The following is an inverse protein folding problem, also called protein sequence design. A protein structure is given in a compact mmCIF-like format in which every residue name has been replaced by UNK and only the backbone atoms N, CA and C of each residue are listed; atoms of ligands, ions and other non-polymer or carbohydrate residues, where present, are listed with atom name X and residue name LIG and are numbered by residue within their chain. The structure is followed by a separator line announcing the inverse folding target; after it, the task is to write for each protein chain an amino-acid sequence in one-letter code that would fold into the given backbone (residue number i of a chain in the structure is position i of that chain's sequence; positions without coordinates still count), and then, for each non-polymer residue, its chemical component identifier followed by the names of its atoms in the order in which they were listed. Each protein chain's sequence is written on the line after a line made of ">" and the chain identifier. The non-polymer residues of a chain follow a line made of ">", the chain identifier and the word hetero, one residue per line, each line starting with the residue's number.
data_IF_827903684736
#
_entry.id   IF_827903684736
#
_cell.length_a   1.000
_cell.length_b   1.000
_cell.length_c   1.000
_cell.angle_alpha   90.00
_cell.angle_beta   90.00
_cell.angle_gamma   90.00
#
_symmetry.space_group_name_H-M   'P 1'
#
loop_
_entity.id
_entity.type
_entity.pdbx_description
1 polymer ?
#
# COMPACT_ATOMS: atom_id res chain seq x y z
N UNK A 1 5.06 -32.83 1.29
CA UNK A 1 4.59 -33.22 0.16
C UNK A 1 4.67 -31.52 -0.59
N UNK A 2 4.83 -31.71 -1.93
CA UNK A 2 5.02 -29.94 -2.44
C UNK A 2 3.71 -29.31 -3.07
N UNK A 3 3.17 -28.86 -2.00
CA UNK A 3 2.10 -28.00 -2.37
C UNK A 3 2.26 -27.37 -3.97
N UNK A 4 1.68 -27.95 -5.10
CA UNK A 4 1.79 -27.14 -6.45
C UNK A 4 0.56 -26.00 -6.31
N UNK A 5 1.28 -25.11 -5.90
CA UNK A 5 0.06 -23.71 -5.48
C UNK A 5 -0.33 -23.64 -6.58
N UNK A 6 -2.36 -23.55 -6.29
CA UNK A 6 -3.03 -23.62 -7.97
C UNK A 6 -3.21 -22.19 -8.56
N UNK A 7 -3.08 -21.52 -9.59
CA UNK A 7 -2.74 -20.78 -10.30
C UNK A 7 -4.40 -20.25 -9.93
N UNK A 8 -4.05 -18.29 -9.95
CA UNK A 8 -5.08 -17.51 -10.26
C UNK A 8 -6.00 -18.16 -11.60
N UNK A 9 -5.47 -18.33 -12.42
CA UNK A 9 -6.40 -18.12 -13.63
C UNK A 9 -6.96 -19.58 -13.18
N UNK A 10 -6.71 -20.49 -12.65
CA UNK A 10 -7.19 -21.87 -12.68
C UNK A 10 -8.10 -21.50 -11.51
N UNK A 11 -8.11 -21.18 -10.16
CA UNK A 11 -8.76 -20.20 -9.26
C UNK A 11 -10.50 -19.52 -9.98
N UNK A 12 -9.94 -18.52 -10.87
CA UNK A 12 -10.94 -17.46 -11.26
C UNK A 12 -11.79 -18.50 -12.55
N UNK A 13 -11.33 -19.72 -13.00
CA UNK A 13 -12.11 -20.66 -14.03
C UNK A 13 -12.69 -21.47 -12.92
N UNK A 14 -12.70 -21.49 -11.72
CA UNK A 14 -13.18 -22.38 -11.02
C UNK A 14 -14.52 -21.76 -10.13
N UNK A 15 -14.51 -20.19 -9.82
CA UNK A 15 -15.13 -19.11 -9.44
C UNK A 15 -16.51 -18.95 -10.56
N UNK A 16 -15.92 -19.08 -11.92
CA UNK A 16 -16.81 -19.16 -13.32
C UNK A 16 -17.52 -20.42 -13.58
N UNK A 17 -17.00 -21.48 -12.65
CA UNK A 17 -17.94 -22.53 -12.33
C UNK A 17 -19.28 -22.73 -10.75
N UNK A 18 -19.26 -21.69 -10.30
CA UNK A 18 -19.63 -21.39 -8.74
C UNK A 18 -18.91 -22.32 -7.72
N UNK A 19 -17.49 -22.36 -7.97
CA UNK A 19 -17.22 -23.35 -7.05
C UNK A 19 -16.20 -22.55 -5.39
N UNK A 20 -17.26 -22.59 -4.62
CA UNK A 20 -16.97 -22.04 -3.75
C UNK A 20 -15.66 -21.93 -2.74
N UNK A 21 -15.07 -23.13 -2.62
CA UNK A 21 -13.86 -23.52 -2.41
C UNK A 21 -12.25 -22.54 -2.92
N UNK A 22 -12.96 -22.32 -4.25
CA UNK A 22 -11.91 -21.58 -5.15
C UNK A 22 -11.85 -19.86 -4.96
N UNK A 23 -13.10 -19.41 -4.18
CA UNK A 23 -13.34 -17.88 -3.73
C UNK A 23 -12.29 -18.26 -2.43
N UNK A 24 -12.72 -19.50 -1.82
CA UNK A 24 -11.95 -19.15 -0.53
C UNK A 24 -10.26 -19.21 -0.68
N UNK A 25 -9.87 -19.66 -1.47
CA UNK A 25 -8.29 -19.94 -2.02
C UNK A 25 -7.83 -18.71 -2.10
N UNK A 26 -8.60 -17.98 -3.01
CA UNK A 26 -8.55 -16.72 -3.79
C UNK A 26 -8.43 -15.61 -2.63
N UNK A 27 -9.28 -15.27 -1.49
CA UNK A 27 -9.71 -14.80 -0.43
C UNK A 27 -8.30 -14.95 0.52
N UNK A 28 -8.06 -16.14 0.91
CA UNK A 28 -6.70 -16.78 1.48
C UNK A 28 -5.64 -16.12 1.23
N UNK A 29 -4.90 -15.97 0.13
CA UNK A 29 -4.09 -15.89 -1.09
C UNK A 29 -3.89 -13.83 -1.54
N UNK A 30 -5.32 -13.15 -1.67
CA UNK A 30 -5.27 -12.32 -1.86
C UNK A 30 -5.95 -11.08 -0.66
N UNK A 31 -6.57 -11.62 -0.13
CA UNK A 31 -7.14 -10.56 0.75
C UNK A 31 -6.24 -9.55 1.82
N UNK A 32 -5.42 -10.41 2.09
CA UNK A 32 -4.19 -9.49 3.19
C UNK A 32 -3.51 -8.32 2.37
N UNK A 33 -3.11 -8.60 1.05
CA UNK A 33 -2.66 -7.37 -0.03
C UNK A 33 -3.18 -6.46 -0.41
N UNK A 34 -4.86 -6.90 -0.39
CA UNK A 34 -6.01 -6.31 -1.03
C UNK A 34 -6.55 -5.03 0.45
N UNK A 35 -6.21 -5.92 1.23
CA UNK A 35 -6.55 -4.71 2.74
C UNK A 35 -4.93 -3.41 3.36
N UNK A 36 -4.00 -4.24 2.35
CA UNK A 36 -3.11 -3.43 2.80
C UNK A 36 -3.05 -2.53 2.28
N UNK A 37 -3.35 -2.29 0.72
CA UNK A 37 -3.35 -1.62 -0.74
C UNK A 37 -4.61 -0.87 0.00
N UNK A 38 -6.08 -1.08 0.33
CA UNK A 38 -7.06 -0.44 0.06
C UNK A 38 -6.62 0.39 1.50
N UNK A 39 -6.05 -0.04 2.58
CA UNK A 39 -5.81 0.98 3.79
C UNK A 39 -4.43 1.84 3.00
N UNK A 40 -3.86 1.96 2.43
CA UNK A 40 -2.71 2.19 1.86
C UNK A 40 -3.95 3.38 0.82
N UNK A 41 -4.66 3.27 0.19
CA UNK A 41 -5.64 4.04 -0.73
C UNK A 41 -6.17 4.93 0.41
N UNK A 42 -7.18 4.74 0.96
CA UNK A 42 -8.08 4.93 2.09
C UNK A 42 -8.21 5.30 3.02
N UNK A 43 -7.01 5.04 3.82
CA UNK A 43 -6.80 5.69 4.83
C UNK A 43 -7.68 5.23 5.75
N UNK A 44 -8.22 4.55 6.29
CA UNK A 44 -9.24 4.24 6.82
C UNK A 44 -9.75 2.44 6.65
N UNK A 45 -9.35 2.08 7.89
CA UNK A 45 -9.46 0.29 8.15
C UNK A 45 -11.04 -0.05 7.84
N UNK A 46 -11.93 1.00 8.02
CA UNK A 46 -13.14 0.05 7.92
C UNK A 46 -13.73 0.21 6.36
N UNK A 47 -13.04 1.51 5.44
CA UNK A 47 -13.34 1.37 4.04
C UNK A 47 -12.50 0.81 3.08
N UNK A 48 -11.17 0.40 3.67
CA UNK A 48 -10.65 -0.66 3.46
C UNK A 48 -11.17 -2.23 3.61
N UNK A 49 -11.74 -2.45 4.67
CA UNK A 49 -12.39 -3.87 4.27
C UNK A 49 -13.50 -3.97 3.62
N UNK A 50 -14.31 -3.15 3.57
CA UNK A 50 -15.38 -3.08 2.92
C UNK A 50 -14.64 -2.82 1.31
N UNK A 51 -13.91 -1.99 1.00
CA UNK A 51 -13.39 -2.08 -0.92
C UNK A 51 -12.88 -3.37 -0.58
N UNK A 52 -12.16 -4.37 -0.11
CA UNK A 52 -11.41 -5.80 -0.12
C UNK A 52 -12.75 -6.94 -0.08
N UNK A 53 -13.74 -6.43 0.53
CA UNK A 53 -15.37 -7.19 0.45
C UNK A 53 -15.83 -7.33 -1.00
N UNK A 54 -16.06 -6.06 -1.39
CA UNK A 54 -16.74 -5.79 -2.04
C UNK A 54 -16.13 -6.13 -3.53
N UNK A 55 -14.96 -6.05 -3.59
CA UNK A 55 -13.94 -6.37 -4.72
C UNK A 55 -14.10 -7.87 -4.77
N UNK A 56 -13.43 -8.74 -3.72
CA UNK A 56 -13.88 -9.87 -3.75
C UNK A 56 -15.34 -10.38 -4.16
N UNK A 57 -16.47 -9.73 -4.05
CA UNK A 57 -18.09 -9.97 -4.66
C UNK A 57 -17.70 -9.69 -5.93
N UNK A 58 -17.75 -8.56 -6.31
CA UNK A 58 -17.28 -8.29 -7.87
C UNK A 58 -16.57 -9.79 -8.66
N UNK A 59 -15.51 -10.04 -8.21
CA UNK A 59 -14.24 -10.74 -8.65
C UNK A 59 -14.95 -12.49 -8.88
N UNK A 60 -15.68 -12.86 -7.87
CA UNK A 60 -17.02 -13.59 -7.89
C UNK A 60 -17.94 -13.21 -9.05
N UNK A 61 -18.81 -12.24 -9.01
CA UNK A 61 -19.86 -12.50 -10.10
C UNK A 61 -19.59 -12.28 -11.13
N UNK A 62 -17.92 -11.97 -11.51
CA UNK A 62 -17.76 -11.38 -13.06
C UNK A 62 -16.43 -12.39 -13.16
N UNK A 63 -16.21 -13.57 -12.80
CA UNK A 63 -14.76 -14.47 -13.16
C UNK A 63 -15.32 -14.82 -14.10
N UNK A 64 -16.16 -15.10 -15.16
CA UNK A 64 -16.36 -15.31 -16.37
C UNK A 64 -16.30 -14.49 -17.27
N UNK A 65 -16.02 -13.04 -17.12
CA UNK A 65 -15.23 -11.86 -17.77
C UNK A 65 -14.14 -12.03 -17.94
N UNK A 66 -13.55 -13.03 -17.17
CA UNK A 66 -11.90 -13.02 -17.26
C UNK A 66 -11.65 -14.13 -18.21
N UNK A 67 -10.93 -13.97 -19.21
CA UNK A 67 -10.33 -14.87 -20.28
C UNK A 67 -8.84 -14.53 -20.23
N UNK A 68 -8.10 -15.55 -20.75
CA UNK A 68 -6.72 -15.54 -20.25
C UNK A 68 -5.77 -14.91 -21.05
N UNK A 69 -6.34 -14.21 -22.29
CA UNK A 69 -5.58 -13.59 -23.80
C UNK A 69 -5.91 -12.30 -22.99
N UNK A 70 -5.85 -11.76 -22.19
CA UNK A 70 -6.46 -9.91 -21.24
C UNK A 70 -5.18 -10.08 -20.90
N UNK A 71 -4.75 -10.42 -20.31
CA UNK A 71 -3.19 -10.63 -19.59
C UNK A 71 -3.13 -11.38 -18.52
N UNK A 72 -2.54 -10.43 -17.13
CA UNK A 72 -2.46 -11.37 -16.49
C UNK A 72 -3.82 -11.80 -15.22
N UNK A 73 -4.01 -12.90 -14.72
CA UNK A 73 -5.44 -12.80 -13.70
C UNK A 73 -5.26 -11.95 -12.57
N UNK A 74 -3.96 -12.16 -11.74
CA UNK A 74 -3.72 -11.16 -10.92
C UNK A 74 -4.16 -9.34 -10.70
N UNK A 75 -3.30 -9.08 -12.11
CA UNK A 75 -3.78 -7.67 -12.49
C UNK A 75 -4.82 -7.31 -12.92
N UNK A 76 -5.79 -8.33 -13.51
CA UNK A 76 -7.12 -8.15 -13.79
C UNK A 76 -8.15 -8.02 -11.99
N UNK A 77 -8.00 -8.91 -11.58
CA UNK A 77 -8.13 -8.96 -9.83
C UNK A 77 -8.03 -7.41 -9.35
N UNK A 78 -6.57 -7.10 -9.40
CA UNK A 78 -6.01 -5.94 -8.84
C UNK A 78 -7.05 -4.39 -10.05
N UNK A 79 -6.73 -4.40 -11.30
CA UNK A 79 -7.82 -3.53 -11.74
C UNK A 79 -9.50 -3.32 -10.85
N UNK A 80 -9.72 -4.46 -10.73
CA UNK A 80 -11.19 -4.11 -10.08
C UNK A 80 -11.32 -3.73 -8.68
N UNK A 81 -10.17 -4.16 -7.39
CA UNK A 81 -9.89 -3.43 -6.55
C UNK A 81 -9.78 -1.46 -6.75
N UNK A 82 -8.97 -1.42 -7.81
CA UNK A 82 -8.34 -0.11 -7.92
C UNK A 82 -9.20 0.68 -8.48
N UNK A 83 -9.88 0.02 -9.08
CA UNK A 83 -10.82 1.29 -10.23
C UNK A 83 -12.23 1.14 -8.95
N UNK A 84 -12.85 0.59 -8.16
CA UNK A 84 -13.72 0.74 -7.11
C UNK A 84 -13.02 1.72 -5.80
N UNK A 85 -11.83 1.72 -5.28
CA UNK A 85 -10.96 2.72 -5.11
C UNK A 85 -11.09 4.15 -5.22
N UNK A 86 -10.55 3.76 -6.49
CA UNK A 86 -10.55 5.35 -7.52
C UNK A 86 -12.23 6.04 -7.31
N UNK A 87 -12.87 4.95 -7.30
CA UNK A 87 -14.81 5.79 -7.17
C UNK A 87 -14.60 6.55 -6.18
N UNK A 88 -14.17 5.55 -4.99
CA UNK A 88 -14.20 5.66 -3.43
C UNK A 88 -13.68 7.06 -3.19
N UNK A 89 -11.99 7.52 -3.94
CA UNK A 89 -11.65 8.50 -3.85
C UNK A 89 -12.16 10.07 -4.58
N UNK A 90 -13.09 9.52 -5.50
CA UNK A 90 -13.66 10.60 -6.26
C UNK A 90 -14.68 11.45 -5.29
N UNK A 91 -15.21 10.20 -4.58
CA UNK A 91 -16.42 10.76 -3.85
C UNK A 91 -16.46 11.39 -2.93
N UNK A 92 -15.01 10.20 -1.73
CA UNK A 92 -14.47 11.82 -1.19
C UNK A 92 -13.00 12.71 -0.47
N UNK A 93 -12.98 13.75 -1.54
CA UNK A 93 -12.08 14.38 -1.91
C UNK A 93 -11.46 15.04 -0.32
N UNK A 94 -12.26 15.29 0.63
CA UNK A 94 -11.52 15.55 2.04
C UNK A 94 -10.52 14.91 2.76
N UNK A 95 -10.27 13.73 2.37
CA UNK A 95 -8.95 12.77 2.81
C UNK A 95 -7.48 13.08 2.75
N UNK A 96 -7.36 14.71 1.88
CA UNK A 96 -6.64 15.42 1.88
C UNK A 96 -5.70 16.34 2.31
N UNK A 97 -5.71 16.83 3.91
CA UNK A 97 -4.23 17.70 3.42
C UNK A 97 -2.94 17.00 4.60
N UNK A 98 -3.39 15.99 5.68
CA UNK A 98 -2.34 15.87 6.72
C UNK A 98 -1.80 14.78 6.95
N UNK A 99 -2.14 13.66 6.31
CA UNK A 99 -1.93 12.33 6.92
C UNK A 99 -0.29 12.24 6.17
N UNK A 100 0.44 12.76 6.92
CA UNK A 100 2.26 12.67 6.77
C UNK A 100 2.20 11.04 6.86
N UNK A 101 2.32 9.60 6.31
CA UNK A 101 3.07 9.20 6.11
C UNK A 101 4.86 9.42 5.37
N UNK A 102 5.57 9.03 5.84
CA UNK A 102 6.90 9.34 5.26
C UNK A 102 7.29 7.97 4.24
N UNK A 103 6.30 8.06 3.22
CA UNK A 103 6.54 7.38 2.26
C UNK A 103 7.75 7.18 1.36
N UNK A 104 8.66 6.77 2.21
CA UNK A 104 10.29 6.33 1.11
C UNK A 104 9.56 5.26 0.62
N UNK A 105 9.27 5.05 -0.52
CA UNK A 105 8.86 3.81 -1.23
C UNK A 105 9.99 3.34 -1.61
N UNK A 106 10.76 2.44 -0.72
CA UNK A 106 12.39 1.72 -0.77
C UNK A 106 11.88 0.44 -1.76
N UNK A 107 12.25 0.13 -2.79
CA UNK A 107 11.94 -1.09 -3.57
C UNK A 107 13.12 -1.85 -2.76
N UNK A 108 13.06 -2.79 -1.83
CA UNK A 108 14.05 -3.82 -1.49
C UNK A 108 14.86 -4.15 -2.34
N UNK A 109 15.87 -4.63 -1.43
CA UNK A 109 17.40 -5.09 -2.42
C UNK A 109 17.13 -7.10 -2.84
N UNK A 110 15.82 -7.03 -2.49
CA UNK A 110 15.37 -8.31 -2.02
C UNK A 110 13.71 -8.55 -3.02
N UNK A 111 13.25 -7.31 -3.72
CA UNK A 111 12.29 -6.61 -4.68
C UNK A 111 11.54 -8.18 -5.69
N UNK A 112 10.21 -8.54 -5.73
CA UNK A 112 10.17 -9.29 -6.66
C UNK A 112 11.25 -9.09 -8.51
N UNK A 113 11.44 -10.12 -9.25
CA UNK A 113 11.87 -9.81 -10.59
C UNK A 113 11.25 -8.76 -11.06
N UNK A 114 9.81 -8.67 -11.10
CA UNK A 114 8.72 -8.03 -12.00
C UNK A 114 9.29 -6.29 -11.05
N UNK A 115 9.78 -5.84 -10.06
CA UNK A 115 10.38 -4.86 -9.73
C UNK A 115 11.61 -4.31 -9.83
N UNK A 116 12.72 -5.16 -10.52
CA UNK A 116 14.06 -5.03 -10.65
C UNK A 116 14.05 -3.44 -11.70
N UNK A 117 13.31 -3.41 -12.86
CA UNK A 117 13.25 -2.85 -13.72
C UNK A 117 12.69 -0.84 -13.03
N UNK A 118 12.38 -1.22 -12.12
CA UNK A 118 12.63 0.29 -11.21
C UNK A 118 13.46 0.90 -10.89
N UNK A 119 14.63 0.21 -10.96
CA UNK A 119 15.97 0.53 -10.74
C UNK A 119 16.70 1.68 -11.52
N UNK A 120 16.15 1.38 -12.68
CA UNK A 120 16.44 2.16 -13.99
C UNK A 120 15.95 3.43 -14.28
N UNK A 121 14.58 3.77 -13.59
CA UNK A 121 14.30 4.80 -13.21
C UNK A 121 15.02 5.87 -12.08
N UNK A 122 14.96 7.43 -11.84
CA UNK A 122 15.57 8.09 -10.88
C UNK A 122 14.79 7.93 -9.66
N UNK A 123 15.15 8.35 -8.92
CA UNK A 123 14.21 8.45 -7.04
C UNK A 123 12.87 9.01 -7.07
N UNK A 124 13.21 10.40 -7.90
CA UNK A 124 12.04 11.47 -8.24
C UNK A 124 10.87 10.65 -8.68
N UNK A 125 10.98 10.04 -9.92
CA UNK A 125 9.79 9.31 -10.68
C UNK A 125 9.84 8.07 -10.10
N UNK A 126 10.25 7.35 -8.99
CA UNK A 126 10.09 6.20 -8.46
C UNK A 126 8.97 6.39 -7.44
N UNK A 127 9.23 7.76 -6.38
CA UNK A 127 8.31 8.11 -5.62
C UNK A 127 7.25 8.81 -6.00
N UNK A 128 6.78 9.52 -7.55
CA UNK A 128 5.82 9.86 -7.78
C UNK A 128 5.13 8.63 -8.43
N UNK A 129 5.70 8.15 -9.08
CA UNK A 129 4.87 6.50 -9.68
C UNK A 129 3.99 5.75 -8.07
N UNK A 130 5.03 5.45 -6.86
CA UNK A 130 4.54 5.08 -5.97
C UNK A 130 3.33 5.79 -5.27
N UNK A 131 3.10 7.05 -4.98
CA UNK A 131 2.31 7.86 -4.73
C UNK A 131 1.11 7.84 -5.26
N UNK A 132 0.75 8.02 -6.73
CA UNK A 132 -0.03 7.32 -7.38
C UNK A 132 -0.53 6.12 -7.26
N UNK A 133 0.13 5.05 -7.20
CA UNK A 133 -0.17 3.59 -7.22
C UNK A 133 0.00 2.96 -6.07
N UNK A 134 0.23 3.17 -5.24
CA UNK A 134 -0.44 2.76 -3.34
C UNK A 134 -1.09 3.98 -2.70
N UNK A 135 -0.88 5.03 -3.02
CA UNK A 135 -1.78 5.88 -1.60
C UNK A 135 -2.59 6.97 -2.59
N UNK A 136 -2.71 6.60 -4.01
CA UNK A 136 -3.72 7.31 -4.62
C UNK A 136 -3.46 8.83 -5.36
N UNK A 137 -2.36 9.66 -4.93
CA UNK A 137 -2.36 10.90 -4.99
C UNK A 137 -3.00 11.02 -6.96
N UNK A 138 -2.40 12.40 -6.94
CA UNK A 138 -3.51 13.44 -7.71
C UNK A 138 -2.26 13.67 -8.06
N UNK A 139 -2.26 14.60 -9.50
CA UNK A 139 -0.97 15.51 -10.14
C UNK A 139 -0.75 16.62 -9.03
N UNK A 140 -1.85 16.95 -8.74
CA UNK A 140 -1.62 18.06 -7.80
C UNK A 140 -0.93 17.74 -6.07
N UNK A 141 -1.64 16.57 -5.87
CA UNK A 141 -1.02 15.82 -4.23
C UNK A 141 0.28 15.65 -4.33
N UNK A 142 0.63 15.23 -5.69
CA UNK A 142 2.56 14.59 -6.20
C UNK A 142 3.10 15.88 -6.11
N UNK A 143 2.67 16.70 -7.09
CA UNK A 143 3.20 18.32 -6.92
C UNK A 143 3.81 18.73 -5.96
N UNK A 144 2.64 18.36 -4.93
CA UNK A 144 3.05 19.49 -3.64
C UNK A 144 4.11 18.40 -2.83
N UNK A 145 3.93 17.18 -2.65
CA UNK A 145 4.39 16.64 -2.10
C UNK A 145 5.93 15.93 -2.58
N UNK A 146 6.13 16.17 -3.76
CA UNK A 146 7.46 16.35 -4.57
C UNK A 146 8.36 17.97 -4.72
N UNK A 147 7.66 18.80 -4.20
CA UNK A 147 8.11 20.34 -4.33
C UNK A 147 8.08 20.89 -5.90
N UNK A 148 7.49 20.45 -7.06
CA UNK A 148 7.47 20.78 -8.08
C UNK A 148 5.81 21.36 -8.21
N UNK A 149 5.84 21.57 -9.75
CA UNK A 149 4.72 22.14 -10.73
C UNK A 149 4.21 20.83 -10.92
N UNK A 150 2.70 21.34 -11.36
CA UNK A 150 1.78 20.10 -11.86
C UNK A 150 2.35 19.59 -12.98
N UNK A 151 2.72 20.20 -14.35
CA UNK A 151 3.08 20.22 -15.58
C UNK A 151 4.54 19.52 -15.58
N UNK A 152 5.18 19.94 -14.25
CA UNK A 152 6.29 19.07 -14.58
C UNK A 152 6.20 18.10 -13.65
N UNK A 153 5.55 17.83 -13.32
CA UNK A 153 4.95 16.02 -12.42
C UNK A 153 4.33 15.25 -13.42
N UNK A 154 3.76 15.92 -14.13
CA UNK A 154 3.10 15.39 -15.37
C UNK A 154 3.79 14.75 -16.76
N UNK A 155 4.64 15.50 -16.57
CA UNK A 155 5.83 15.30 -17.54
C UNK A 155 7.11 14.30 -16.97
N UNK A 156 6.92 14.54 -15.66
CA UNK A 156 8.24 13.70 -15.23
C UNK A 156 7.35 12.24 -14.95
N UNK A 157 5.95 11.80 -14.53
CA UNK A 157 5.48 10.47 -14.98
C UNK A 157 5.53 9.85 -16.19
N UNK A 158 4.84 10.84 -17.38
CA UNK A 158 4.98 10.27 -18.45
C UNK A 158 6.25 9.69 -18.90
N UNK A 159 7.51 10.37 -19.08
CA UNK A 159 8.70 10.30 -19.22
C UNK A 159 8.97 8.97 -18.58
N UNK A 160 9.11 8.58 -17.68
CA UNK A 160 9.30 7.54 -16.61
C UNK A 160 8.38 6.20 -16.90
N UNK A 161 7.08 6.47 -17.51
CA UNK A 161 6.43 5.16 -17.83
C UNK A 161 6.57 4.92 -19.60
N UNK A 162 7.24 6.06 -20.06
CA UNK A 162 8.02 5.82 -21.39
C UNK A 162 9.83 4.57 -21.56
N UNK A 163 10.25 5.38 -19.91
CA UNK A 163 11.67 4.86 -20.15
C UNK A 163 11.51 3.43 -19.29
N UNK A 164 10.30 3.32 -18.59
CA UNK A 164 10.03 1.96 -17.82
C UNK A 164 9.44 0.68 -18.74
N UNK A 165 8.41 1.31 -19.77
CA UNK A 165 7.80 0.50 -20.69
C UNK A 165 8.66 -0.71 -21.28
N UNK A 166 9.85 -0.53 -21.87
CA UNK A 166 10.82 -1.34 -22.92
C UNK A 166 11.40 -2.19 -22.19
N UNK A 167 11.43 -2.01 -20.81
CA UNK A 167 11.82 -3.27 -19.62
C UNK A 167 11.21 -4.46 -19.27
N UNK A 168 9.60 -4.40 -19.98
CA UNK A 168 9.11 -5.30 -19.70
C UNK A 168 8.58 -5.60 -21.13
N UNK A 169 7.87 -6.75 -21.59
CA UNK A 169 7.49 -7.97 -22.17
C UNK A 169 6.03 -8.06 -22.50
N UNK A 170 5.41 -8.22 -23.25
CA UNK A 170 3.76 -8.50 -23.47
C UNK A 170 2.79 -7.26 -23.58
N UNK A 171 3.76 -6.41 -24.00
CA UNK A 171 2.70 -5.33 -24.97
C UNK A 171 2.33 -5.62 -26.29
N UNK A 172 1.08 -5.33 -26.98
CA UNK A 172 0.80 -5.65 -27.85
C UNK A 172 0.29 -4.47 -28.77
N UNK A 173 1.32 -2.82 -28.21
CA UNK A 173 1.32 -1.98 -29.07
C UNK A 173 2.49 -1.77 -28.68
N UNK A 174 3.02 -0.97 -30.26
CA UNK A 174 4.49 -0.12 -30.20
C UNK A 174 4.50 0.82 -28.91
N UNK A 175 5.41 0.99 -28.01
CA UNK A 175 5.79 1.78 -27.02
C UNK A 175 5.84 3.22 -27.48
N UNK A 176 4.81 3.88 -27.29
CA UNK A 176 4.49 5.49 -27.92
C UNK A 176 3.84 6.20 -26.41
N UNK A 177 3.07 7.66 -26.82
CA UNK A 177 2.32 8.02 -25.92
C UNK A 177 1.39 7.59 -25.79
N UNK A 178 0.52 6.83 -26.37
CA UNK A 178 -0.61 5.86 -26.26
C UNK A 178 -0.56 4.83 -24.90
N UNK A 179 0.31 3.85 -25.15
CA UNK A 179 0.91 3.09 -24.22
C UNK A 179 1.47 3.83 -22.48
N UNK A 180 1.91 5.30 -22.54
CA UNK A 180 2.23 5.99 -21.40
C UNK A 180 0.84 6.41 -21.05
N UNK A 181 -0.21 7.07 -21.84
CA UNK A 181 -1.16 7.37 -21.44
C UNK A 181 -2.65 6.02 -20.31
N UNK A 182 -2.51 5.17 -21.24
CA UNK A 182 -3.00 4.02 -20.81
C UNK A 182 -2.18 3.70 -19.26
N UNK A 183 -0.72 3.69 -19.08
CA UNK A 183 -0.13 3.64 -18.02
C UNK A 183 -1.04 4.85 -16.44
N UNK A 184 -0.81 6.56 -17.28
CA UNK A 184 -1.65 7.53 -16.30
C UNK A 184 -2.96 7.13 -15.95
N UNK A 185 -3.83 6.36 -17.09
CA UNK A 185 -5.54 6.29 -16.76
C UNK A 185 -4.86 4.82 -15.81
N UNK A 186 -4.50 4.15 -15.67
CA UNK A 186 -4.30 3.09 -14.88
C UNK A 186 -3.68 3.46 -13.47
N UNK A 187 -3.21 4.37 -13.21
CA UNK A 187 -2.13 4.75 -12.18
C UNK A 187 -3.23 5.05 -10.97
N UNK A 188 -4.41 5.93 -12.26
CA UNK A 188 -5.36 6.77 -11.48
C UNK A 188 -5.30 7.95 -11.52
N UNK A 189 -4.58 8.68 -12.36
CA UNK A 189 -4.06 10.18 -12.28
C UNK A 189 -4.86 11.21 -13.07
N UNK A 190 -6.06 10.50 -13.94
CA UNK A 190 -7.03 11.10 -14.93
C UNK A 190 -7.94 11.19 -14.33
N UNK A 191 -8.58 12.46 -13.10
CA UNK A 191 -9.10 12.14 -12.05
C UNK A 191 -10.94 12.65 -12.88
N UNK A 192 -10.82 13.58 -13.55
CA UNK A 192 -12.14 14.12 -14.49
C UNK A 192 -12.06 13.62 -15.50
N UNK A 193 -13.52 13.57 -16.07
CA UNK A 193 -13.85 13.20 -17.33
C UNK A 193 -13.42 13.41 -18.53
N UNK A 194 -12.86 14.66 -18.37
CA UNK A 194 -12.25 14.85 -20.10
C UNK A 194 -10.78 14.74 -19.71
N UNK A 195 -9.84 14.75 -18.75
CA UNK A 195 -8.92 14.03 -19.17
C UNK A 195 -8.63 12.35 -19.38
N UNK A 196 -9.88 11.80 -18.78
CA UNK A 196 -9.62 10.44 -18.78
C UNK A 196 -10.64 10.14 -20.30
N UNK A 197 -10.72 11.35 -21.20
CA UNK A 197 -11.43 10.94 -22.48
C UNK A 197 -10.66 9.94 -23.40
N UNK A 198 -9.43 10.65 -23.59
CA UNK A 198 -8.38 10.43 -24.77
C UNK A 198 -8.28 8.29 -24.34
N UNK A 199 -7.73 8.41 -22.76
CA UNK A 199 -7.97 6.81 -22.81
C UNK A 199 -8.99 5.85 -22.83
N UNK A 200 -10.40 6.67 -22.44
CA UNK A 200 -11.48 5.55 -22.35
C UNK A 200 -11.67 5.26 -24.25
N UNK A 201 -12.07 6.22 -25.14
CA UNK A 201 -11.77 6.56 -26.36
C UNK A 201 -10.72 5.06 -27.24
N UNK A 202 -9.47 5.36 -26.23
CA UNK A 202 -8.55 4.31 -27.27
C UNK A 202 -9.02 2.83 -26.50
N UNK A 203 -9.26 3.09 -25.47
CA UNK A 203 -10.13 1.54 -24.53
C UNK A 203 -11.33 1.07 -25.64
N UNK A 204 -11.86 1.76 -25.67
CA UNK A 204 -13.35 1.56 -26.78
C UNK A 204 -12.93 1.30 -27.93
N UNK A 205 -12.38 1.72 -28.75
CA UNK A 205 -11.24 1.35 -30.99
C UNK A 205 -10.42 -0.03 -30.59
N UNK A 206 -10.17 -0.14 -29.68
CA UNK A 206 -8.99 -1.25 -29.75
C UNK A 206 -8.65 -2.18 -28.52
N UNK A 207 -8.86 -3.54 -29.20
CA UNK A 207 -9.16 -4.31 -28.22
C UNK A 207 -8.00 -4.86 -27.49
N UNK A 208 -6.34 -4.22 -28.24
CA UNK A 208 -5.09 -4.10 -27.23
C UNK A 208 -5.23 -3.25 -26.42
N UNK A 209 -5.84 -2.23 -26.51
CA UNK A 209 -5.36 -1.62 -25.25
C UNK A 209 -6.09 -1.59 -23.79
N UNK A 210 -7.02 -2.47 -24.00
CA UNK A 210 -7.62 -3.64 -22.94
C UNK A 210 -6.15 -4.54 -22.02
N UNK A 211 -5.58 -5.15 -23.38
CA UNK A 211 -4.33 -6.16 -22.40
C UNK A 211 -3.26 -5.22 -22.49
N UNK A 212 -2.74 -3.99 -23.26
CA UNK A 212 -1.59 -3.11 -22.12
C UNK A 212 -1.89 -2.36 -21.19
N UNK A 213 -3.45 -1.95 -20.91
CA UNK A 213 -3.78 -1.57 -19.24
C UNK A 213 -3.83 -2.46 -18.57
N UNK A 214 -4.19 -3.91 -18.82
CA UNK A 214 -3.90 -5.13 -17.86
C UNK A 214 -2.21 -5.38 -17.22
N UNK A 215 -1.51 -4.81 -18.81
CA UNK A 215 -0.39 -5.73 -18.22
C UNK A 215 0.86 -4.51 -17.39
N UNK A 216 -0.22 -2.79 -17.67
CA UNK A 216 0.37 -1.56 -16.55
C UNK A 216 -0.38 -2.24 -15.16
N UNK A 217 -1.43 -1.96 -15.58
CA UNK A 217 -1.81 -3.33 -14.01
C UNK A 217 -0.91 -4.28 -12.93
N UNK A 218 -0.60 -5.23 -14.06
CA UNK A 218 0.28 -6.42 -13.46
C UNK A 218 1.85 -5.70 -13.10
N UNK A 219 2.62 -4.69 -14.00
CA UNK A 219 3.66 -3.97 -13.42
C UNK A 219 3.31 -3.12 -12.22
N UNK A 220 2.38 -2.67 -11.87
CA UNK A 220 2.27 -1.77 -10.70
C UNK A 220 1.83 -2.59 -9.81
N UNK A 221 0.83 -4.18 -9.80
CA UNK A 221 0.54 -4.87 -9.13
C UNK A 221 1.73 -5.04 -7.88
N UNK A 222 2.77 -5.32 -8.47
CA UNK A 222 4.26 -5.59 -8.40
C UNK A 222 4.94 -4.65 -6.83
N UNK A 223 4.59 -3.77 -7.18
CA UNK A 223 4.45 -2.55 -5.90
C UNK A 223 3.79 -2.90 -4.72
N UNK A 224 2.66 -3.72 -4.81
CA UNK A 224 1.92 -3.80 -3.53
C UNK A 224 2.80 -5.20 -2.53
N UNK A 225 3.98 -5.65 -2.96
CA UNK A 225 4.78 -6.41 -1.77
C UNK A 225 5.41 -5.11 -1.01
N UNK A 226 5.94 -3.85 -1.52
CA UNK A 226 6.02 -3.11 -0.86
C UNK A 226 5.38 -2.90 0.22
N UNK A 227 3.88 -2.90 0.35
CA UNK A 227 3.35 -2.77 1.59
C UNK A 227 2.79 -4.22 2.95
N UNK A 228 3.23 -3.71 3.79
CA UNK A 228 3.01 -5.08 4.88
C UNK A 228 2.18 -5.20 4.73
N UNK A 229 1.56 -7.00 4.65
CA UNK A 229 0.31 -7.37 4.38
C UNK A 229 -0.91 -7.03 5.76
N UNK A 230 -1.75 -6.90 5.60
CA UNK A 230 -2.95 -6.77 6.50
C UNK A 230 -3.95 -7.97 6.77
N UNK A 231 -3.83 -8.49 7.74
CA UNK A 231 -4.91 -10.10 7.94
C UNK A 231 -5.99 -9.55 8.31
N UNK A 232 -6.94 -9.76 7.19
CA UNK A 232 -8.98 -9.54 7.32
C UNK A 232 -8.99 -9.95 8.60
N UNK A 233 -9.98 -9.18 8.76
CA UNK A 233 -10.98 -9.64 10.13
C UNK A 233 -11.64 -10.53 9.58
N UNK A 234 -11.85 -11.86 10.34
CA UNK A 234 -12.58 -12.68 9.61
C UNK A 234 -14.40 -13.09 9.39
N UNK A 235 -14.66 -11.57 10.32
CA UNK A 235 -15.91 -11.27 9.93
C UNK A 235 -16.22 -10.86 8.23
N UNK A 236 -15.55 -10.16 7.55
CA UNK A 236 -15.03 -9.69 6.40
C UNK A 236 -15.55 -11.12 5.55
N UNK A 237 -15.03 -11.83 5.44
CA UNK A 237 -15.48 -13.68 4.84
C UNK A 237 -16.37 -14.00 5.19
N UNK A 238 -16.88 -13.83 6.69
CA UNK A 238 -18.16 -14.57 6.79
C UNK A 238 -18.98 -13.81 5.90
N UNK A 239 -19.15 -12.47 5.74
CA UNK A 239 -20.18 -11.34 5.27
C UNK A 239 -20.42 -11.29 3.53
N UNK A 240 -18.47 -11.79 3.12
CA UNK A 240 -18.91 -11.94 1.90
C UNK A 240 -19.39 -13.06 1.90
N UNK A 241 -18.98 -14.40 2.00
CA UNK A 241 -20.02 -15.88 1.48
C UNK A 241 -21.40 -15.95 2.21
N UNK A 242 -21.93 -15.19 3.18
CA UNK A 242 -23.46 -14.87 3.35
C UNK A 242 -24.33 -14.29 2.08
N UNK A 243 -23.43 -13.26 1.60
CA UNK A 243 -24.12 -11.85 0.98
C UNK A 243 -24.20 -13.09 -1.08
N UNK A 244 -23.37 -13.68 -1.03
CA UNK A 244 -23.12 -14.27 -2.33
C UNK A 244 -23.90 -15.71 -1.71
N UNK A 245 -24.48 -16.00 -1.06
CA UNK A 245 -25.34 -17.57 -1.04
C UNK A 245 -24.35 -18.37 -0.83
N UNK A 246 -23.49 -18.42 -0.39
CA UNK A 246 -21.96 -19.36 -0.41
C UNK A 246 -22.26 -20.38 0.76
N UNK A 247 -21.81 -21.56 1.35
CA UNK A 247 -21.97 -22.12 2.30
C UNK A 247 -20.68 -22.02 2.85
N UNK A 248 -20.74 -20.97 3.78
CA UNK A 248 -19.42 -21.13 4.98
C UNK A 248 -18.78 -22.26 5.10
N UNK A 249 -17.81 -22.32 4.45
CA UNK A 249 -16.76 -22.92 5.05
C UNK A 249 -16.56 -23.07 6.57
N UNK A 250 -17.10 -24.20 7.36
CA UNK A 250 -17.06 -24.73 8.48
C UNK A 250 -15.01 -24.61 8.46
N UNK A 251 -14.87 -23.63 9.55
CA UNK A 251 -13.46 -23.96 9.88
C UNK A 251 -12.87 -25.26 10.02
N UNK A 252 -12.26 -26.12 9.21
CA UNK A 252 -11.84 -27.52 9.30
C UNK A 252 -11.09 -27.61 10.87
N UNK A 253 -11.53 -28.61 11.46
CA UNK A 253 -11.34 -28.31 12.99
C UNK A 253 -9.83 -29.01 13.19
N UNK A 254 -8.91 -27.74 13.36
CA UNK A 254 -7.48 -27.43 13.33
C UNK A 254 -7.31 -28.89 14.40
N UNK A 255 -6.83 -30.14 13.86
CA UNK A 255 -6.78 -31.24 14.88
C UNK A 255 -5.69 -30.78 15.72
N UNK A 256 -6.95 -30.54 16.99
CA UNK A 256 -6.15 -29.55 18.26
C UNK A 256 -4.75 -30.38 18.57
N UNK A 257 -3.83 -29.46 19.11
CA UNK A 257 -2.85 -29.94 18.55
C UNK A 257 -2.79 -30.73 20.52
N UNK A 258 -2.49 -32.25 19.74
CA UNK A 258 -2.74 -32.95 20.80
C UNK A 258 -2.10 -32.35 22.43
N UNK A 259 -3.76 -32.70 23.07
CA UNK A 259 -3.68 -32.29 24.53
C UNK A 259 -2.10 -32.45 25.20
N UNK A 260 -1.64 -31.27 25.10
CA UNK A 260 -0.51 -31.24 26.06
C UNK A 260 -0.60 -31.78 27.48
N UNK A 261 0.06 -32.73 27.70
CA UNK A 261 -0.07 -33.84 29.00
C UNK A 261 -0.40 -33.15 30.43
N UNK A 262 -1.82 -32.66 31.16
CA UNK A 262 -2.32 -31.74 31.28
C UNK A 262 -1.14 -31.68 33.05
N UNK A 263 0.06 -30.91 33.11
CA UNK A 263 0.42 -30.62 34.19
C UNK A 263 -0.79 -30.05 35.08
N UNK A 264 -0.68 -30.60 36.95
CA UNK A 264 -1.98 -30.22 36.80
C UNK A 264 -1.58 -28.89 38.18
N UNK A 265 -2.13 -27.86 37.32
CA UNK A 265 -2.13 -26.84 37.87
C UNK A 265 -2.74 -26.60 39.05
N UNK A 266 -1.87 -26.41 39.86
CA UNK A 266 -1.95 -26.23 41.30
C UNK A 266 -3.40 -24.84 41.54
N UNK A 267 -4.46 -25.11 42.03
CA UNK A 267 -5.17 -24.19 42.01
C UNK A 267 -4.72 -22.87 43.08
N UNK A 268 -4.63 -21.98 42.82
CA UNK A 268 -4.99 -20.59 43.20
C UNK A 268 -5.43 -20.10 44.64
N UNK A 269 -6.23 -21.09 44.92
CA UNK A 269 -6.78 -20.87 46.11
C UNK A 269 -6.21 -22.05 47.38
N UNK A 270 -5.50 -22.70 46.88
CA UNK A 270 -4.72 -23.17 47.92
C UNK A 270 -3.09 -22.33 48.23
N UNK A 271 -3.02 -21.17 47.91
CA UNK A 271 -1.52 -20.81 48.03
C UNK A 271 -2.26 -19.71 49.09
N UNK A 272 -3.38 -19.18 48.88
CA UNK A 272 -4.68 -18.62 50.09
C UNK A 272 -5.12 -18.53 51.11
N UNK A 273 -4.83 -19.86 51.67
CA UNK A 273 -5.29 -20.45 53.02
C UNK A 273 -4.28 -20.91 53.77
N UNK A 274 -3.12 -20.19 54.01
CA UNK A 274 -2.50 -20.57 55.50
C UNK A 274 -2.41 -19.39 56.79
N UNK A 275 -2.90 -19.56 57.87
CA UNK A 275 -2.72 -18.39 58.17
C UNK A 275 -0.92 -17.96 59.57
N UNK A 276 -1.12 -17.17 59.63
CA UNK A 276 0.30 -15.96 60.50
C UNK A 276 0.14 -16.76 61.80
N UNK A 277 1.42 -17.26 61.91
CA UNK A 277 2.19 -16.97 63.66
C UNK A 277 3.19 -18.04 63.49
N UNK A 278 4.46 -17.24 64.03
CA UNK A 278 5.22 -16.16 65.18
C UNK A 278 6.76 -16.93 65.95
N UNK A 279 7.56 -15.45 65.70
CA UNK A 279 8.70 -15.62 67.12
C UNK A 279 9.84 -16.54 66.92
N UNK A 280 10.90 -15.52 66.88
CA UNK A 280 12.08 -15.79 67.85
C UNK A 280 13.12 -16.62 68.07
N UNK A 281 14.29 -16.58 67.92
CA UNK A 281 15.11 -15.66 68.67
C UNK A 281 16.25 -15.99 68.27
N UNK A 282 17.18 -14.64 68.01
CA UNK A 282 18.69 -14.24 67.97
C UNK A 282 20.12 -14.79 68.91
N UNK A 283 20.75 -15.14 68.69
CA UNK A 283 21.88 -13.78 68.85
C UNK A 283 23.37 -13.56 68.26
N UNK A 284 24.05 -12.59 67.86
CA UNK A 284 25.72 -12.57 68.00
C UNK A 284 26.49 -12.97 66.73
N UNK A 285 26.96 -12.03 65.89
CA UNK A 285 27.88 -10.63 66.51
C UNK A 285 28.87 -9.88 65.65
N UNK A 286 28.42 -8.25 66.14
CA UNK A 286 29.37 -7.40 65.17
C UNK A 286 30.56 -7.32 64.69
N UNK A 287 30.62 -6.60 63.52
CA UNK A 287 31.11 -5.03 63.60
C UNK A 287 32.31 -5.05 62.21
N UNK A 288 31.55 -3.48 61.86
CA UNK A 288 31.13 -2.47 62.61
C UNK A 288 30.89 -1.02 61.14
N UNK A 289 30.74 -0.11 61.01
CA UNK A 289 30.44 1.48 60.09
C UNK A 289 31.79 2.34 61.42
N UNK A 290 32.00 3.16 60.83
CA UNK A 290 31.16 4.47 60.59
C UNK A 290 31.60 5.58 58.88
N UNK A 291 30.52 6.31 58.94
CA UNK A 291 30.36 7.33 57.90
C UNK A 291 30.75 8.38 58.34
N UNK A 292 30.64 9.74 57.81
CA UNK A 292 29.71 10.06 56.77
C UNK A 292 31.03 10.88 55.69
N UNK A 293 30.53 11.90 54.82
CA UNK A 293 29.48 12.82 54.62
C UNK A 293 29.34 13.54 53.19
N UNK A 294 27.98 14.27 53.20
CA UNK A 294 28.05 15.25 52.08
C UNK A 294 29.23 15.75 51.31
N UNK A 295 29.17 16.80 50.08
CA UNK A 295 27.75 17.66 49.49
C UNK A 295 27.88 17.57 47.84
N UNK A 296 26.99 18.59 47.44
CA UNK A 296 26.86 19.05 46.38
C UNK A 296 27.46 19.69 45.49
N UNK A 297 27.48 20.52 44.13
CA UNK A 297 28.54 21.10 43.62
C UNK A 297 28.90 22.58 43.65
N UNK A 298 29.87 22.75 42.23
CA UNK A 298 29.46 24.13 42.20
C UNK A 298 28.85 24.02 40.19
N UNK A 299 28.97 25.38 39.90
CA UNK A 299 29.19 26.14 38.24
C UNK A 299 30.23 26.62 38.84
N UNK A 300 30.85 27.82 37.61
CA UNK A 300 29.57 27.87 36.41
C UNK A 300 30.98 27.98 35.06
N UNK A 301 31.06 28.54 34.04
CA UNK A 301 31.17 30.17 33.62
C UNK A 301 30.99 30.37 32.43
N UNK A 302 30.38 31.46 31.94
CA UNK A 302 30.36 32.35 30.79
C UNK A 302 31.10 32.49 29.61
N UNK A 303 30.37 33.16 28.27
CA UNK A 303 31.42 33.71 27.51
C UNK A 303 31.51 33.39 26.23
N UNK A 304 31.16 34.05 24.97
CA UNK A 304 30.80 34.97 24.74
C UNK A 304 29.95 35.08 22.82
N UNK A 305 29.28 36.27 22.40
CA UNK A 305 28.93 36.41 21.66
C UNK A 305 30.12 38.02 20.51
N UNK A 306 29.68 38.55 19.53
CA UNK A 306 28.46 38.06 18.22
C UNK A 306 29.64 38.34 16.91
N UNK A 307 29.33 38.57 15.91
CA UNK A 307 28.77 39.88 15.65
C UNK A 307 27.91 39.52 13.81
N UNK A 308 27.07 40.66 13.29
CA UNK A 308 26.81 41.44 11.97
C UNK A 308 27.02 40.58 10.87
N UNK A 309 26.33 41.42 9.55
CA UNK A 309 25.99 42.38 9.25
C UNK A 309 24.86 41.73 7.79
N UNK A 310 24.47 42.91 7.50
CA UNK A 310 23.39 43.37 6.57
C UNK A 310 23.78 43.37 5.30
N UNK A 311 23.43 42.96 4.06
CA UNK A 311 23.08 44.02 3.15
C UNK A 311 22.09 44.23 1.92
N UNK A 312 21.37 45.24 1.18
CA UNK A 312 20.66 45.32 0.61
C UNK A 312 20.82 45.70 -1.09
N UNK A 313 20.20 44.97 -1.97
CA UNK A 313 19.96 45.54 -3.37
C UNK A 313 18.83 45.27 -3.79
N UNK A 314 18.06 45.98 -4.76
CA UNK A 314 17.69 46.15 -5.68
C UNK A 314 17.66 48.15 -6.64
N UNK A 315 17.31 48.34 -7.22
CA UNK A 315 16.87 47.32 -8.64
C UNK A 315 17.69 47.81 -10.08
N UNK A 316 17.46 47.12 -11.50
CA UNK A 316 17.17 48.17 -12.78
C UNK A 316 16.44 47.64 -13.75
N UNK A 317 16.91 48.54 -14.66
CA UNK A 317 16.02 47.91 -16.48
C UNK A 317 14.70 46.91 -16.29
N UNK A 318 13.81 47.66 -16.73
CA UNK A 318 12.56 47.75 -17.70
C UNK A 318 12.76 48.54 -18.90
N UNK A 319 13.24 48.39 -20.07
CA UNK A 319 13.58 49.05 -21.27
C UNK A 319 12.86 48.25 -22.14
N UNK A 320 11.87 48.90 -22.62
CA UNK A 320 11.59 47.83 -24.18
C UNK A 320 10.56 48.72 -25.06
N UNK A 321 11.13 50.14 -25.88
CA UNK A 321 10.13 50.70 -26.79
C UNK A 321 10.84 49.78 -28.21
N UNK A 322 9.16 49.48 -29.20
CA UNK A 322 9.58 48.88 -29.98
C UNK A 322 9.60 50.08 -31.28
N UNK A 323 10.00 49.84 -32.43
CA UNK A 323 9.46 50.39 -33.75
C UNK A 323 8.69 49.68 -34.39
N UNK A 324 7.12 50.46 -34.97
CA UNK A 324 6.93 49.96 -36.32
C UNK A 324 6.88 51.15 -36.99
N UNK A 325 6.47 50.85 -38.02
CA UNK A 325 6.92 51.27 -39.72
C UNK A 325 5.37 51.65 -40.12
N UNK A 326 5.63 53.03 -41.32
CA UNK A 326 5.40 52.12 -42.64
C UNK A 326 6.28 52.48 -43.51
#
# INVERSE_FOLDING_TARGET
>A
MAEQSVSYQTLLAQCAQEKSAALEQLYEKEAPAFLALGTSLLQRTTDAEELTRESFALIWRHANAYAPDIGSAKAWMYSILRFRAQQRLKQSPTLSPFIKVKNNLFIPAQAPKDLLPFQYLDEKSRKMIGLAYLHGYSFAEIAKECHSSISHTQKQIHDALLALAPHYSGWHRPINDEVALLGIYCLGLLRDAHAALPAQQLLSADSNAAKDLIQWERIFCALTTCLTPVEPNPRIQQRLFQELGLPLSTPTPVKAPAPRPQQPSASLQAILQKPTTTRFDTPTTVKATPAPSSSTPPAATTSDQPDKTQATAQPLATDTSAPLTP
#
